data_IF_857439504064
#
_entry.id   IF_857439504064
#
_cell.length_a   1.000
_cell.length_b   1.000
_cell.length_c   1.000
_cell.angle_alpha   90.00
_cell.angle_beta   90.00
_cell.angle_gamma   90.00
#
_symmetry.space_group_name_H-M   'P 1'
#
loop_
_entity.id
_entity.type
_entity.pdbx_description
1 polymer ?
#
# COMPACT_ATOMS: atom_id res chain seq x y z
N UNK A 1 0.60 0.99 -36.89
CA UNK A 1 1.29 0.34 -35.63
C UNK A 1 1.32 1.30 -34.53
N UNK A 2 0.50 1.35 -33.83
CA UNK A 2 0.92 2.34 -32.48
C UNK A 2 1.63 1.34 -31.65
N UNK A 3 3.04 1.73 -31.33
CA UNK A 3 3.92 1.38 -30.40
C UNK A 3 3.04 1.84 -28.98
N UNK A 4 2.23 1.57 -28.11
CA UNK A 4 1.47 1.54 -26.98
C UNK A 4 2.28 1.84 -25.89
N UNK A 5 2.59 3.41 -25.52
CA UNK A 5 3.48 3.71 -24.45
C UNK A 5 3.28 2.87 -23.52
N UNK A 6 4.63 3.27 -22.61
CA UNK A 6 4.80 2.44 -21.63
C UNK A 6 3.38 2.49 -20.57
N UNK A 7 3.13 1.46 -19.88
CA UNK A 7 1.01 0.89 -19.19
C UNK A 7 1.73 1.91 -17.79
N UNK A 8 0.95 2.62 -17.32
CA UNK A 8 1.05 2.83 -15.94
C UNK A 8 -0.11 1.87 -15.36
N UNK A 9 0.36 2.51 -13.79
CA UNK A 9 -0.32 1.97 -12.50
C UNK A 9 -0.58 3.26 -12.06
N UNK A 10 -1.80 3.98 -11.49
CA UNK A 10 -1.98 4.99 -10.58
C UNK A 10 -1.72 3.75 -8.88
N UNK A 11 -1.17 4.40 -8.64
CA UNK A 11 -0.63 4.01 -6.98
C UNK A 11 -1.49 5.17 -5.85
N UNK A 12 -1.55 5.01 -5.12
CA UNK A 12 -2.05 6.23 -4.08
C UNK A 12 -1.66 5.34 -2.54
N UNK A 13 -0.82 6.48 -1.65
CA UNK A 13 -0.64 6.11 -0.12
C UNK A 13 -1.82 7.07 0.85
N UNK A 14 -2.45 6.34 1.63
CA UNK A 14 -3.21 7.22 2.86
C UNK A 14 -2.00 6.82 3.83
N UNK A 15 -1.29 8.50 4.16
CA UNK A 15 -0.93 8.65 6.00
C UNK A 15 -1.52 9.06 6.65
N UNK A 16 -1.82 8.14 8.05
CA UNK A 16 -2.48 8.40 8.78
C UNK A 16 -1.41 8.47 10.63
N UNK A 17 -2.13 9.35 11.04
CA UNK A 17 -1.16 9.94 12.28
C UNK A 17 -2.08 9.68 13.73
N UNK A 18 -1.56 9.33 14.73
CA UNK A 18 -2.70 9.24 15.78
C UNK A 18 -2.39 10.44 17.13
N UNK A 19 -2.59 10.48 18.13
CA UNK A 19 -2.87 11.22 18.88
C UNK A 19 -1.58 11.50 19.39
N UNK A 20 -0.78 10.40 19.73
CA UNK A 20 0.63 10.77 20.24
C UNK A 20 1.89 11.00 19.37
N UNK A 21 1.22 11.26 18.00
CA UNK A 21 2.62 11.34 16.70
C UNK A 21 2.75 10.14 16.28
N UNK A 22 2.57 9.23 16.19
CA UNK A 22 2.70 7.96 15.40
C UNK A 22 2.51 8.16 14.05
N UNK A 23 3.00 7.29 13.22
CA UNK A 23 2.27 7.85 11.89
C UNK A 23 2.06 6.26 11.49
N UNK A 24 1.40 5.89 10.51
CA UNK A 24 1.26 4.82 9.45
C UNK A 24 0.78 4.80 7.86
N UNK A 25 1.25 4.57 6.81
CA UNK A 25 0.95 4.20 5.72
C UNK A 25 0.19 2.83 5.36
N UNK A 26 -0.84 3.09 4.37
CA UNK A 26 -1.28 2.04 3.66
C UNK A 26 -1.47 2.10 1.90
N UNK A 27 -0.75 1.62 1.17
CA UNK A 27 -0.84 1.82 -0.60
C UNK A 27 -1.83 1.15 -0.89
N UNK A 28 -2.31 1.72 -2.02
CA UNK A 28 -3.32 0.66 -2.95
C UNK A 28 -3.64 1.33 -4.27
N UNK A 29 -4.04 0.69 -5.07
CA UNK A 29 -4.00 0.39 -6.60
C UNK A 29 -5.47 0.34 -6.87
N UNK A 30 -6.59 -0.07 -6.36
CA UNK A 30 -7.75 -0.56 -6.67
C UNK A 30 -8.60 0.48 -6.23
N UNK A 31 -10.26 -0.02 -5.55
CA UNK A 31 -11.34 0.89 -5.23
C UNK A 31 -11.69 0.41 -3.40
N UNK A 32 -10.67 -0.34 -2.54
CA UNK A 32 -10.61 -0.22 -1.51
C UNK A 32 -10.84 1.30 -0.59
N UNK A 33 -11.19 0.90 0.54
CA UNK A 33 -10.81 1.89 1.48
C UNK A 33 -9.26 2.30 2.49
N UNK A 34 -8.23 2.89 2.08
CA UNK A 34 -7.09 2.43 2.27
C UNK A 34 -6.73 3.25 3.62
N UNK A 35 -7.54 4.08 4.48
CA UNK A 35 -7.64 4.94 5.20
C UNK A 35 -8.01 3.96 6.40
N UNK A 36 -9.06 3.19 6.21
CA UNK A 36 -9.12 1.87 7.73
C UNK A 36 -8.21 1.11 7.21
N UNK A 37 -7.15 0.75 6.11
CA UNK A 37 -6.18 0.02 6.37
C UNK A 37 -5.21 0.61 6.68
N UNK A 38 -4.45 1.79 6.71
CA UNK A 38 -3.36 2.36 7.29
C UNK A 38 -3.71 2.72 8.58
N UNK A 39 -5.44 2.54 9.20
CA UNK A 39 -5.76 2.69 10.80
C UNK A 39 -5.15 1.19 11.49
N UNK A 40 -6.05 0.50 10.96
CA UNK A 40 -5.92 -1.24 11.33
C UNK A 40 -4.29 -1.28 11.34
N UNK A 41 -3.16 -1.51 10.42
CA UNK A 41 -2.29 -1.60 10.47
C UNK A 41 -1.60 -0.78 11.90
N UNK A 42 -2.04 0.39 12.19
CA UNK A 42 -1.60 1.56 13.79
C UNK A 42 -2.63 0.98 14.86
N UNK A 43 -3.47 0.50 15.08
CA UNK A 43 -4.34 -0.17 16.05
C UNK A 43 -3.92 -1.77 16.49
N UNK A 44 -3.16 -2.57 15.69
CA UNK A 44 -2.42 -3.73 16.28
C UNK A 44 -1.37 -3.37 16.85
N UNK A 45 -0.48 -2.35 17.14
CA UNK A 45 0.59 -2.41 17.42
C UNK A 45 0.41 -1.54 18.61
N UNK A 46 -0.65 -0.75 18.93
CA UNK A 46 -0.68 0.31 20.14
C UNK A 46 -1.95 0.87 20.62
N UNK A 47 -2.84 -0.05 20.36
CA UNK A 47 -4.65 -0.20 21.17
C UNK A 47 -4.88 1.66 20.58
N UNK A 48 -4.91 1.89 19.34
CA UNK A 48 -4.45 3.57 18.90
C UNK A 48 -6.05 3.50 18.58
N UNK A 49 -6.90 4.24 19.89
CA UNK A 49 -8.40 4.57 19.39
C UNK A 49 -8.82 5.61 18.37
N UNK A 50 -7.75 6.69 17.64
CA UNK A 50 -8.10 7.26 16.90
C UNK A 50 -6.55 7.57 16.24
N UNK A 51 -6.68 7.65 14.85
CA UNK A 51 -5.72 7.88 13.56
C UNK A 51 -6.69 8.77 12.78
N UNK A 52 -5.87 10.15 12.42
CA UNK A 52 -6.23 10.80 11.31
C UNK A 52 -5.76 10.83 10.10
N UNK A 53 -6.52 10.95 8.74
CA UNK A 53 -5.83 11.02 7.37
C UNK A 53 -5.30 12.15 7.35
N UNK A 54 -4.00 12.74 7.46
CA UNK A 54 -3.37 13.67 6.95
C UNK A 54 -2.59 13.60 5.78
N UNK A 55 -2.12 12.64 5.01
CA UNK A 55 -2.28 12.90 3.01
C UNK A 55 -2.68 11.91 2.75
N UNK A 56 -2.58 11.93 1.31
CA UNK A 56 -2.87 11.09 0.56
C UNK A 56 -1.82 11.82 -0.65
N UNK A 57 -1.27 10.59 -0.95
CA UNK A 57 0.23 10.66 -1.98
C UNK A 57 -0.14 9.70 -3.26
N UNK A 58 -0.25 10.36 -4.14
CA UNK A 58 -0.60 9.88 -5.74
C UNK A 58 0.55 10.11 -6.44
N UNK A 59 0.66 8.41 -7.25
CA UNK A 59 1.55 8.63 -8.24
C UNK A 59 1.37 7.29 -9.48
N UNK A 60 1.71 7.66 -10.19
CA UNK A 60 1.52 6.36 -11.62
C UNK A 60 2.67 6.20 -11.54
N UNK A 61 3.12 4.95 -11.70
CA UNK A 61 3.94 3.77 -12.06
C UNK A 61 4.16 2.93 -12.76
N UNK A 62 4.80 3.44 -13.55
CA UNK A 62 5.17 2.75 -14.75
C UNK A 62 5.47 0.99 -14.26
N UNK A 63 4.32 0.13 -15.47
CA UNK A 63 4.59 -1.42 -14.89
C UNK A 63 5.96 -1.70 -16.13
N UNK A 64 6.64 -2.25 -15.34
CA UNK A 64 7.97 -2.98 -16.48
C UNK A 64 7.27 -3.77 -17.54
N UNK A 65 7.25 -3.58 -18.78
CA UNK A 65 6.89 -4.54 -19.89
C UNK A 65 8.12 -5.37 -20.15
N UNK A 66 8.83 -5.50 -19.14
CA UNK A 66 10.10 -7.23 -19.76
C UNK A 66 9.88 -8.07 -17.89
N UNK A 67 9.63 -9.17 -18.69
CA UNK A 67 9.58 -9.85 -17.28
C UNK A 67 10.65 -9.69 -16.38
N UNK A 68 10.41 -9.17 -15.16
CA UNK A 68 11.07 -9.07 -14.31
C UNK A 68 11.43 -10.50 -13.70
N UNK A 69 12.72 -10.87 -13.33
CA UNK A 69 13.27 -11.58 -12.70
C UNK A 69 13.00 -11.68 -11.34
N UNK A 70 12.11 -12.22 -10.54
CA UNK A 70 11.46 -12.37 -9.22
C UNK A 70 12.40 -13.57 -8.88
N UNK A 71 13.38 -12.92 -7.88
CA UNK A 71 13.79 -14.11 -6.67
C UNK A 71 13.01 -14.08 -5.85
N UNK A 72 12.28 -15.08 -5.37
CA UNK A 72 11.75 -15.46 -4.29
C UNK A 72 12.46 -16.31 -3.71
N UNK A 73 12.79 -15.18 -2.31
CA UNK A 73 13.54 -16.35 -1.41
C UNK A 73 12.41 -16.73 -0.07
N UNK A 74 12.30 -18.24 -0.19
CA UNK A 74 11.47 -18.90 0.74
C UNK A 74 10.11 -19.27 -0.11
N UNK A 75 9.61 -19.48 0.13
CA UNK A 75 7.93 -19.97 0.08
C UNK A 75 7.49 -20.46 1.49
N UNK A 76 7.16 -19.09 2.40
CA UNK A 76 6.26 -19.44 3.43
C UNK A 76 5.03 -20.56 2.78
N UNK A 77 4.84 -21.57 3.59
CA UNK A 77 3.52 -22.86 3.42
C UNK A 77 2.95 -21.85 4.49
N UNK A 78 1.28 -21.24 3.85
CA UNK A 78 0.22 -21.24 5.53
C UNK A 78 0.35 -22.33 6.26
N UNK A 79 0.72 -22.04 7.34
CA UNK A 79 1.07 -23.30 8.50
C UNK A 79 -0.73 -23.46 8.39
N UNK A 80 -0.89 -24.71 8.16
CA UNK A 80 -2.50 -25.33 8.81
C UNK A 80 -3.02 -25.02 9.99
N UNK A 81 -4.07 -24.33 10.10
CA UNK A 81 -4.36 -23.91 11.55
C UNK A 81 -5.39 -25.59 12.08
#
# INVERSE_FOLDING_TARGET
>A
MSAGGPKTVRVRIAVVVDERGQYNACGWSGADDPVRWARDGMDRDAGVTRAELVHIVEAEVPIPQAPLALTIRGVVKPGAN
#
